data_IF_112037906687
#
_entry.id   IF_112037906687
#
_cell.length_a   1.000
_cell.length_b   1.000
_cell.length_c   1.000
_cell.angle_alpha   90.00
_cell.angle_beta   90.00
_cell.angle_gamma   90.00
#
_symmetry.space_group_name_H-M   'P 1'
#
loop_
_entity.id
_entity.type
_entity.pdbx_description
1 polymer ?
#
# COMPACT_ATOMS: atom_id res chain seq x y z
N UNK A 1 -40.49 -4.48 17.54
CA UNK A 1 -39.86 -5.81 17.18
C UNK A 1 -38.17 -5.12 16.17
N UNK A 2 -37.23 -5.28 16.70
CA UNK A 2 -36.03 -4.62 16.88
C UNK A 2 -35.58 -4.78 14.98
N UNK A 3 -34.42 -3.60 15.01
CA UNK A 3 -33.64 -3.45 14.29
C UNK A 3 -33.01 -2.30 14.25
N UNK A 4 -31.32 -2.18 14.95
CA UNK A 4 -30.65 -1.31 14.91
C UNK A 4 -29.63 -0.51 13.86
N UNK A 5 -29.47 0.49 13.63
CA UNK A 5 -28.78 1.02 13.26
C UNK A 5 -27.42 0.48 12.62
N UNK A 6 -26.69 1.71 11.43
CA UNK A 6 -24.84 1.30 10.95
C UNK A 6 -25.05 2.08 10.18
N UNK A 7 -24.95 3.33 9.76
CA UNK A 7 -24.17 4.06 9.07
C UNK A 7 -22.65 3.70 9.00
N UNK A 8 -22.27 3.44 8.17
CA UNK A 8 -20.54 3.35 8.40
C UNK A 8 -20.16 4.61 7.02
N UNK A 9 -19.98 5.44 7.73
CA UNK A 9 -18.76 6.29 7.48
C UNK A 9 -17.07 6.21 7.48
N UNK A 10 -16.45 6.21 7.37
CA UNK A 10 -15.15 5.89 7.16
C UNK A 10 -14.46 6.61 6.15
N UNK A 11 -13.89 8.18 6.36
CA UNK A 11 -12.84 8.67 6.03
C UNK A 11 -12.44 8.71 4.49
N UNK A 12 -13.60 9.75 3.49
CA UNK A 12 -12.68 10.37 2.58
C UNK A 12 -11.68 11.24 2.90
N UNK A 13 -10.52 10.84 3.38
CA UNK A 13 -9.14 11.53 3.13
C UNK A 13 -8.60 11.47 1.99
N UNK A 14 -9.23 11.66 1.13
CA UNK A 14 -8.11 11.90 -0.12
C UNK A 14 -7.05 12.65 -0.18
N UNK A 15 -6.07 12.86 0.54
CA UNK A 15 -5.32 14.02 0.42
C UNK A 15 -4.87 14.31 -1.30
N UNK A 16 -5.70 14.95 -1.79
CA UNK A 16 -5.32 15.11 -3.05
C UNK A 16 -3.95 15.49 -3.62
N UNK A 17 -3.09 14.76 -3.80
CA UNK A 17 -2.05 15.21 -4.18
C UNK A 17 -2.22 15.22 -5.76
N UNK A 18 -2.95 15.78 -6.78
CA UNK A 18 -3.17 15.90 -8.17
C UNK A 18 -2.21 15.76 -8.81
N UNK A 19 -1.30 14.73 -8.93
CA UNK A 19 -0.30 14.49 -10.13
C UNK A 19 -1.57 14.39 -10.97
N UNK A 20 -1.96 15.14 -12.07
CA UNK A 20 -2.63 14.70 -13.03
C UNK A 20 -1.80 13.26 -14.17
N UNK A 21 -1.94 12.32 -13.42
CA UNK A 21 -1.36 10.91 -13.89
C UNK A 21 -2.70 10.22 -14.16
N UNK A 22 -3.01 10.45 -15.58
CA UNK A 22 -3.71 9.53 -16.42
C UNK A 22 -3.71 8.23 -15.85
N UNK A 23 -5.11 7.57 -15.81
CA UNK A 23 -5.09 6.20 -15.19
C UNK A 23 -4.93 5.51 -16.42
N UNK A 24 -3.39 4.35 -15.97
CA UNK A 24 -3.13 3.68 -17.13
C UNK A 24 -3.82 3.00 -18.12
N UNK A 25 -3.81 3.53 -19.26
CA UNK A 25 -5.31 3.21 -20.30
C UNK A 25 -4.78 1.25 -20.62
N UNK A 26 -5.36 0.04 -21.23
CA UNK A 26 -4.90 -0.97 -21.35
C UNK A 26 -4.68 -0.77 -22.77
N UNK A 27 -3.07 -0.89 -23.07
CA UNK A 27 -2.75 -0.75 -24.32
C UNK A 27 -3.61 -1.74 -25.63
N UNK A 28 -3.25 -1.28 -26.78
CA UNK A 28 -4.17 -2.45 -27.78
C UNK A 28 -3.37 -2.97 -28.43
N UNK A 29 -2.15 -3.25 -28.24
CA UNK A 29 -1.26 -3.89 -28.35
C UNK A 29 0.11 -4.65 -27.71
N UNK A 30 0.57 -5.53 -27.73
CA UNK A 30 1.73 -6.26 -27.02
C UNK A 30 3.12 -5.61 -27.52
N UNK A 31 3.71 -5.01 -26.57
CA UNK A 31 4.87 -4.32 -26.76
C UNK A 31 6.01 -5.62 -27.34
N UNK A 32 6.75 -5.21 -28.53
CA UNK A 32 7.76 -5.79 -29.49
C UNK A 32 9.01 -5.58 -29.08
N UNK A 33 9.05 -4.91 -28.21
CA UNK A 33 10.66 -3.96 -27.94
C UNK A 33 11.16 -5.11 -27.29
N UNK A 34 12.30 -5.61 -28.10
CA UNK A 34 13.39 -7.01 -27.35
C UNK A 34 13.78 -6.05 -26.19
N UNK A 35 14.22 -4.97 -25.92
CA UNK A 35 14.75 -4.60 -24.67
C UNK A 35 13.94 -3.79 -23.69
N UNK A 36 12.37 -3.84 -24.10
CA UNK A 36 11.61 -3.80 -23.07
C UNK A 36 11.27 -4.87 -21.90
N UNK A 37 11.35 -4.14 -20.75
CA UNK A 37 10.92 -5.06 -19.28
C UNK A 37 9.76 -6.13 -19.79
N UNK A 38 9.88 -7.16 -19.23
CA UNK A 38 8.34 -8.48 -19.28
C UNK A 38 7.42 -7.80 -18.95
N UNK A 39 7.72 -7.25 -17.76
CA UNK A 39 6.17 -6.53 -17.25
C UNK A 39 4.75 -5.53 -18.80
N UNK A 40 5.90 -5.24 -19.43
CA UNK A 40 5.29 -3.91 -20.58
C UNK A 40 4.94 -5.32 -22.31
N UNK A 41 5.94 -6.24 -22.06
CA UNK A 41 5.72 -7.23 -23.04
C UNK A 41 4.54 -8.74 -23.10
N UNK A 42 4.28 -8.46 -21.72
CA UNK A 42 2.98 -9.49 -21.48
C UNK A 42 2.14 -8.98 -22.33
N UNK A 43 1.52 -9.88 -22.67
CA UNK A 43 -0.47 -9.96 -23.07
C UNK A 43 -1.22 -9.58 -22.05
N UNK A 44 -0.59 -9.90 -20.81
CA UNK A 44 -1.54 -9.01 -19.57
C UNK A 44 -0.74 -7.95 -18.86
N UNK A 45 -0.41 -6.81 -19.13
CA UNK A 45 0.83 -6.23 -18.58
C UNK A 45 0.74 -5.30 -17.56
N UNK A 46 1.77 -5.19 -16.99
CA UNK A 46 1.62 -4.17 -15.25
C UNK A 46 2.32 -2.98 -15.41
N UNK A 47 2.05 -2.51 -14.75
CA UNK A 47 2.54 -1.03 -13.47
C UNK A 47 2.92 -1.44 -12.69
N UNK A 48 3.66 -0.83 -12.16
CA UNK A 48 4.34 -1.24 -10.57
C UNK A 48 3.34 0.42 -9.66
N UNK A 49 3.20 0.17 -9.15
CA UNK A 49 2.83 1.50 -8.25
C UNK A 49 3.64 1.30 -6.95
N UNK A 50 3.96 2.71 -6.75
CA UNK A 50 4.93 2.37 -4.95
C UNK A 50 4.32 2.46 -3.75
N UNK A 51 4.15 1.35 -2.99
CA UNK A 51 3.86 1.64 -1.67
C UNK A 51 4.70 1.95 -0.69
N UNK A 52 4.83 3.27 -0.18
CA UNK A 52 5.72 3.39 1.02
C UNK A 52 5.55 3.71 1.67
N UNK A 53 5.82 3.52 3.26
CA UNK A 53 5.13 3.12 4.36
C UNK A 53 6.71 3.28 5.44
N UNK A 54 6.56 4.38 6.06
CA UNK A 54 8.14 4.97 6.49
C UNK A 54 8.05 4.52 7.62
N UNK A 55 6.93 3.41 8.86
CA UNK A 55 7.02 3.18 9.92
C UNK A 55 6.99 1.42 9.74
N UNK A 56 7.02 0.65 7.97
CA UNK A 56 7.40 -0.47 7.94
C UNK A 56 8.50 -0.89 7.43
N UNK A 57 8.89 -2.19 7.54
CA UNK A 57 9.88 -2.54 7.03
C UNK A 57 9.64 -4.06 6.28
N UNK A 58 9.88 -4.59 4.83
CA UNK A 58 10.78 -3.02 4.10
C UNK A 58 9.52 -1.84 3.85
N UNK A 59 10.20 -0.38 3.91
CA UNK A 59 9.73 0.40 3.47
C UNK A 59 9.04 0.77 1.86
N UNK A 60 9.42 0.22 0.80
CA UNK A 60 9.41 0.41 -0.31
C UNK A 60 9.00 -0.64 -0.51
N UNK A 61 7.25 -1.33 -1.55
CA UNK A 61 7.20 -2.56 -1.84
C UNK A 61 6.70 -2.13 -3.12
N UNK A 62 6.61 -2.47 -3.95
CA UNK A 62 6.43 -2.48 -5.46
C UNK A 62 5.25 -3.35 -5.58
N UNK A 63 3.80 -2.67 -6.16
CA UNK A 63 2.39 -3.10 -6.22
C UNK A 63 2.49 -3.45 -7.29
N UNK A 64 2.33 -4.43 -7.93
CA UNK A 64 1.72 -4.80 -9.52
C UNK A 64 0.41 -4.30 -9.90
N UNK A 65 -0.21 -3.62 -10.55
CA UNK A 65 -1.37 -3.41 -10.95
C UNK A 65 -1.51 -3.72 -12.64
N UNK A 66 -2.77 -4.16 -13.29
CA UNK A 66 -2.92 -4.28 -14.54
C UNK A 66 -3.71 -3.28 -14.96
N UNK A 67 -3.58 -2.55 -16.25
CA UNK A 67 -4.52 -1.59 -16.44
C UNK A 67 -5.23 -2.26 -17.30
N UNK A 68 -5.32 -3.44 -17.65
CA UNK A 68 -6.33 -4.63 -18.35
C UNK A 68 -7.18 -5.56 -17.76
N UNK A 69 -8.23 -5.25 -18.37
CA UNK A 69 -9.37 -6.44 -17.44
C UNK A 69 -8.94 -7.55 -18.46
N UNK A 70 -9.34 -7.65 -19.55
CA UNK A 70 -8.83 -9.11 -20.28
C UNK A 70 -7.39 -8.98 -21.21
N UNK A 71 -6.91 -9.92 -21.52
CA UNK A 71 -5.23 -10.15 -22.23
C UNK A 71 -5.25 -9.45 -23.43
N UNK A 72 -4.23 -8.67 -23.72
CA UNK A 72 -4.45 -7.88 -25.35
C UNK A 72 -4.46 -9.32 -26.23
N UNK A 73 -5.06 -9.30 -27.25
CA UNK A 73 -5.05 -9.83 -28.78
C UNK A 73 -6.27 -11.05 -28.45
N UNK A 74 -6.96 -11.12 -27.20
CA UNK A 74 -8.11 -11.99 -27.29
C UNK A 74 -8.49 -11.53 -25.71
N UNK A 75 -10.57 -11.40 -26.07
CA UNK A 75 -11.25 -10.79 -25.25
C UNK A 75 -12.34 -12.17 -24.20
N UNK A 76 -11.55 -13.10 -24.34
CA UNK A 76 -11.91 -14.59 -24.08
C UNK A 76 -11.00 -14.72 -22.40
N UNK A 77 -9.88 -14.46 -22.50
CA UNK A 77 -9.14 -14.84 -21.88
C UNK A 77 -8.79 -13.54 -20.50
N UNK A 78 -8.85 -13.73 -19.05
CA UNK A 78 -9.08 -12.96 -18.04
C UNK A 78 -7.19 -12.71 -17.74
N UNK A 79 -7.45 -10.52 -17.43
CA UNK A 79 -5.98 -10.44 -17.40
C UNK A 79 -5.91 -10.54 -15.75
N UNK A 80 -6.06 -11.59 -14.94
CA UNK A 80 -6.01 -11.58 -13.47
C UNK A 80 -4.69 -11.69 -12.49
N UNK A 81 -4.48 -10.92 -11.46
CA UNK A 81 -3.32 -10.54 -10.58
C UNK A 81 -3.25 -11.26 -9.82
N UNK A 82 -1.54 -11.85 -9.83
CA UNK A 82 -1.02 -12.34 -8.93
C UNK A 82 -0.58 -12.07 -7.20
N UNK A 83 -0.98 -12.44 -6.44
CA UNK A 83 -1.23 -12.36 -5.05
C UNK A 83 -0.26 -12.92 -4.41
N UNK A 84 0.89 -12.49 -3.92
CA UNK A 84 1.70 -12.82 -2.77
C UNK A 84 2.02 -12.04 -1.36
N UNK A 85 1.63 -13.56 -0.72
CA UNK A 85 1.91 -12.60 0.80
C UNK A 85 3.08 -12.06 0.93
N UNK A 86 3.93 -11.08 1.57
CA UNK A 86 4.45 -10.70 2.13
C UNK A 86 4.95 -10.74 3.75
N UNK A 87 5.41 -10.86 4.83
CA UNK A 87 5.64 -10.72 5.69
C UNK A 87 6.49 -9.16 5.84
N UNK A 88 5.60 -8.35 6.82
CA UNK A 88 6.45 -6.64 7.02
C UNK A 88 6.18 -6.67 8.23
N UNK A 89 7.36 -6.39 8.80
CA UNK A 89 7.56 -5.38 10.29
C UNK A 89 6.42 -4.13 10.31
N UNK A 90 5.95 -3.71 10.69
CA UNK A 90 5.41 -2.51 11.84
C UNK A 90 5.91 -1.93 12.72
N UNK A 91 6.69 -1.00 12.76
CA UNK A 91 7.05 0.59 14.14
C UNK A 91 5.88 0.64 14.66
N UNK A 92 5.53 0.70 15.58
CA UNK A 92 4.51 1.54 16.31
C UNK A 92 5.35 2.48 16.96
N UNK A 93 4.93 4.14 17.00
CA UNK A 93 5.30 4.94 17.53
C UNK A 93 5.23 5.03 18.47
N UNK A 94 3.68 4.42 19.25
CA UNK A 94 3.32 4.80 20.23
C UNK A 94 3.86 3.65 21.00
N UNK A 95 4.85 2.90 20.94
CA UNK A 95 5.55 1.60 21.77
C UNK A 95 6.92 2.55 22.29
N UNK A 96 7.39 3.36 21.45
CA UNK A 96 8.55 4.28 21.90
C UNK A 96 8.17 5.03 22.67
N UNK A 97 7.28 5.68 22.54
CA UNK A 97 6.68 7.01 23.15
C UNK A 97 6.11 6.25 24.45
N UNK A 98 5.37 5.41 24.79
CA UNK A 98 5.13 5.16 26.02
C UNK A 98 6.60 4.31 26.55
N UNK A 99 7.45 3.75 26.24
CA UNK A 99 8.50 3.61 26.79
C UNK A 99 9.30 4.67 27.32
N UNK A 100 9.54 5.66 26.63
CA UNK A 100 9.70 6.92 27.08
C UNK A 100 9.43 7.87 28.30
N UNK A 101 7.78 7.31 28.08
CA UNK A 101 7.04 7.72 29.26
C UNK A 101 7.28 7.61 30.72
N UNK A 102 7.13 6.30 30.42
CA UNK A 102 7.74 5.31 31.46
C UNK A 102 8.63 5.44 31.98
N UNK A 103 10.19 5.82 31.44
CA UNK A 103 11.37 5.70 31.84
C UNK A 103 11.65 7.14 32.40
N UNK A 104 10.56 8.57 31.68
CA UNK A 104 10.54 9.52 32.61
C UNK A 104 9.41 9.86 33.91
N UNK A 105 8.81 8.74 33.85
CA UNK A 105 7.91 8.67 34.84
C UNK A 105 8.74 8.19 35.85
N UNK A 106 9.47 7.20 35.64
CA UNK A 106 10.51 5.98 36.61
C UNK A 106 11.31 7.32 37.49
N UNK A 107 12.24 7.91 36.60
CA UNK A 107 12.99 9.19 37.03
C UNK A 107 12.66 9.96 37.68
N UNK A 108 11.44 10.23 37.74
CA UNK A 108 10.68 11.40 38.22
C UNK A 108 10.06 10.69 40.15
N UNK A 109 9.99 9.25 40.26
CA UNK A 109 10.11 8.65 41.35
C UNK A 109 11.02 8.71 41.93
N UNK A 110 12.25 8.53 41.61
CA UNK A 110 13.28 8.04 42.17
C UNK A 110 13.88 9.86 43.16
N UNK A 111 13.55 11.12 42.05
CA UNK A 111 13.84 12.39 43.50
C UNK A 111 12.87 12.67 44.63
N UNK A 112 11.59 12.20 44.30
CA UNK A 112 10.73 12.22 45.39
C UNK A 112 10.99 11.99 46.82
N UNK A 113 12.01 10.85 46.88
CA UNK A 113 12.61 10.27 48.34
C UNK A 113 13.73 10.52 49.26
N UNK A 114 14.26 11.86 48.80
CA UNK A 114 15.55 12.07 49.20
C UNK A 114 15.46 13.60 49.94
N UNK A 115 14.39 13.69 50.39
CA UNK A 115 13.83 14.90 51.53
C UNK A 115 13.12 14.85 52.38
#
# INVERSE_FOLDING_TARGET
MNSYDGEKQMCNQSTTFETNILAPMCPTAVSTGQSDPINKRATCPRDFVVDHDPERFPATILKARSPCTTCIGTDVYECNTIIKALKALKLFTVGVLNLLVRIAQANQCAHANLI
#
